data_IF_207502844250
#
_entry.id   IF_207502844250
#
_cell.length_a   1.000
_cell.length_b   1.000
_cell.length_c   1.000
_cell.angle_alpha   90.00
_cell.angle_beta   90.00
_cell.angle_gamma   90.00
#
_symmetry.space_group_name_H-M   'P 1'
#
loop_
_entity.id
_entity.type
_entity.pdbx_description
1 polymer ?
#
# COMPACT_ATOMS: atom_id res chain seq x y z
N UNK A 1 27.61 -4.50 -6.06
CA UNK A 1 28.09 -4.83 -7.76
C UNK A 1 29.56 -5.11 -7.82
N UNK A 2 28.96 -6.56 -8.34
CA UNK A 2 30.30 -7.28 -8.67
C UNK A 2 30.59 -8.39 -9.77
N UNK A 3 29.59 -8.07 -11.18
CA UNK A 3 29.69 -8.98 -12.16
C UNK A 3 29.26 -8.29 -13.57
N UNK A 4 30.60 -7.56 -13.53
CA UNK A 4 30.85 -7.15 -14.50
C UNK A 4 32.50 -6.73 -14.99
N UNK A 5 33.33 -7.95 -14.72
CA UNK A 5 34.16 -7.50 -15.16
C UNK A 5 35.31 -8.35 -16.23
N UNK A 6 35.41 -7.03 -17.68
CA UNK A 6 35.87 -7.85 -18.78
C UNK A 6 37.23 -8.70 -18.19
N UNK A 7 37.32 -9.81 -18.97
CA UNK A 7 39.09 -10.42 -19.79
C UNK A 7 39.04 -10.10 -21.10
N UNK A 8 40.53 -9.71 -21.33
CA UNK A 8 41.58 -9.86 -22.14
C UNK A 8 42.50 -8.66 -22.17
N UNK A 9 43.50 -9.42 -22.15
CA UNK A 9 44.54 -9.63 -22.79
C UNK A 9 46.10 -9.99 -22.38
N UNK A 10 46.48 -10.96 -22.34
CA UNK A 10 47.79 -11.38 -22.61
C UNK A 10 48.84 -11.00 -23.64
N UNK A 11 49.75 -10.85 -23.57
CA UNK A 11 50.78 -10.92 -24.44
C UNK A 11 51.66 -10.22 -23.57
N UNK A 12 53.10 -10.88 -23.03
CA UNK A 12 54.62 -10.09 -22.80
C UNK A 12 55.53 -10.68 -24.31
N UNK A 13 56.07 -9.06 -24.36
CA UNK A 13 57.19 -9.43 -24.65
C UNK A 13 58.51 -8.27 -23.74
N UNK A 14 59.79 -8.66 -23.52
CA UNK A 14 60.69 -7.96 -22.91
C UNK A 14 61.50 -7.28 -24.17
N UNK A 15 62.36 -5.79 -23.80
CA UNK A 15 63.06 -5.91 -24.09
C UNK A 15 63.58 -4.36 -23.61
N UNK A 16 65.20 -4.11 -22.78
CA UNK A 16 65.31 -2.61 -21.99
C UNK A 16 65.64 -1.83 -23.10
N UNK A 17 65.51 -0.52 -22.75
CA UNK A 17 66.55 0.21 -22.51
C UNK A 17 66.42 1.59 -21.64
N UNK A 18 67.63 2.23 -20.95
CA UNK A 18 67.30 3.54 -20.60
C UNK A 18 68.15 4.96 -20.90
N UNK A 19 67.62 6.02 -20.83
CA UNK A 19 68.00 7.26 -21.31
C UNK A 19 67.52 8.04 -22.06
N UNK A 20 66.50 9.14 -22.08
CA UNK A 20 67.12 10.79 -22.68
C UNK A 20 66.16 11.36 -21.66
N UNK A 21 66.29 12.07 -20.68
CA UNK A 21 66.01 13.08 -20.02
C UNK A 21 65.85 14.59 -20.98
N UNK A 22 64.86 15.33 -20.79
CA UNK A 22 65.07 16.58 -20.96
C UNK A 22 64.90 17.33 -22.34
N UNK A 23 63.58 17.09 -22.51
CA UNK A 23 62.68 18.19 -23.72
C UNK A 23 61.21 18.05 -23.79
N UNK A 24 60.12 17.44 -22.93
CA UNK A 24 58.96 17.48 -22.97
C UNK A 24 57.96 17.83 -21.93
N UNK A 25 58.91 18.41 -20.87
CA UNK A 25 58.21 19.23 -19.89
C UNK A 25 57.58 20.80 -20.42
N UNK A 26 57.66 21.39 -21.51
CA UNK A 26 56.84 22.58 -21.04
C UNK A 26 55.96 22.55 -22.15
N UNK A 27 55.34 21.59 -22.73
CA UNK A 27 53.46 21.38 -23.66
C UNK A 27 52.82 20.80 -22.62
N UNK A 28 52.94 19.81 -22.17
CA UNK A 28 51.88 19.70 -20.52
C UNK A 28 51.82 20.58 -19.67
N UNK A 29 52.31 21.73 -19.48
CA UNK A 29 51.77 22.92 -18.10
C UNK A 29 50.60 23.55 -19.15
N UNK A 30 50.63 23.65 -20.42
CA UNK A 30 49.16 24.42 -20.61
C UNK A 30 47.80 23.91 -20.58
N UNK A 31 48.43 22.08 -21.31
CA UNK A 31 47.15 21.78 -21.50
C UNK A 31 46.36 21.32 -20.05
N UNK A 32 47.03 21.68 -19.08
CA UNK A 32 46.33 21.13 -17.41
C UNK A 32 45.63 22.52 -16.48
N UNK A 33 45.20 23.43 -17.51
CA UNK A 33 44.67 25.03 -17.33
C UNK A 33 43.09 25.08 -17.58
N UNK A 34 42.47 23.65 -17.90
CA UNK A 34 41.38 23.72 -18.50
C UNK A 34 40.25 22.50 -18.36
N UNK A 35 40.69 21.68 -17.27
CA UNK A 35 39.43 21.10 -16.61
C UNK A 35 39.13 20.97 -15.15
N UNK A 36 38.83 22.01 -14.39
CA UNK A 36 37.82 22.00 -13.19
C UNK A 36 36.71 22.56 -13.05
N UNK A 37 35.83 22.01 -13.67
CA UNK A 37 34.23 21.58 -12.79
C UNK A 37 34.49 20.49 -11.98
N UNK A 38 33.96 20.57 -10.80
CA UNK A 38 33.09 19.64 -9.76
C UNK A 38 32.10 19.07 -10.20
N UNK A 39 32.02 18.03 -10.83
CA UNK A 39 30.72 17.69 -10.93
C UNK A 39 30.18 16.41 -9.21
N UNK A 40 29.57 17.21 -8.31
CA UNK A 40 28.71 16.28 -8.16
C UNK A 40 27.68 15.79 -8.44
N UNK A 41 28.10 14.39 -8.84
CA UNK A 41 26.91 13.60 -8.61
C UNK A 41 27.26 12.28 -8.56
N UNK A 42 27.25 11.73 -7.84
CA UNK A 42 28.00 10.01 -7.97
C UNK A 42 27.14 8.87 -8.21
N UNK A 43 26.06 9.43 -9.39
CA UNK A 43 24.77 8.62 -9.69
C UNK A 43 25.21 7.74 -10.98
N UNK A 44 24.64 6.66 -10.98
CA UNK A 44 25.28 5.60 -12.34
C UNK A 44 24.00 6.15 -12.91
N UNK A 45 24.16 7.18 -14.05
CA UNK A 45 23.51 7.21 -15.08
C UNK A 45 22.93 5.94 -16.10
N UNK A 46 21.81 5.05 -15.80
CA UNK A 46 21.38 3.98 -16.42
C UNK A 46 20.54 4.47 -17.77
N UNK A 47 20.14 5.66 -18.18
CA UNK A 47 20.10 5.60 -19.39
C UNK A 47 20.56 5.20 -20.93
N UNK A 48 22.25 4.97 -20.19
CA UNK A 48 22.42 4.72 -21.76
C UNK A 48 22.71 3.07 -21.73
N UNK A 49 21.92 1.87 -21.69
CA UNK A 49 21.87 0.93 -21.70
C UNK A 49 20.70 0.20 -21.23
N UNK A 50 19.88 -0.07 -22.76
CA UNK A 50 18.69 -0.88 -23.20
C UNK A 50 18.32 -2.32 -22.37
N UNK A 51 19.54 -2.86 -22.88
CA UNK A 51 19.84 -4.50 -22.50
C UNK A 51 19.84 -4.48 -20.68
N UNK A 52 20.55 -3.63 -20.16
CA UNK A 52 20.86 -3.84 -18.75
C UNK A 52 19.48 -3.08 -17.99
N UNK A 53 18.94 -2.42 -18.96
CA UNK A 53 17.55 -2.25 -18.00
C UNK A 53 16.76 -3.54 -18.39
N UNK A 54 16.63 -3.85 -19.34
CA UNK A 54 15.50 -5.35 -19.78
C UNK A 54 16.51 -6.74 -18.57
N UNK A 55 17.58 -6.37 -18.36
CA UNK A 55 17.92 -7.83 -17.34
C UNK A 55 17.84 -7.31 -16.39
N UNK A 56 17.28 -6.16 -15.81
CA UNK A 56 17.24 -5.63 -14.56
C UNK A 56 15.70 -6.11 -14.26
N UNK A 57 15.02 -5.46 -15.15
CA UNK A 57 13.52 -5.71 -15.08
C UNK A 57 12.54 -7.24 -15.10
N UNK A 58 13.82 -8.29 -15.62
CA UNK A 58 13.41 -9.79 -16.03
C UNK A 58 13.30 -10.22 -14.50
N UNK A 59 14.38 -9.67 -14.02
CA UNK A 59 14.96 -10.55 -12.82
C UNK A 59 13.93 -9.73 -11.51
N UNK A 60 13.53 -8.78 -11.99
CA UNK A 60 12.15 -8.39 -11.15
C UNK A 60 11.00 -8.35 -11.45
N UNK A 61 10.80 -9.59 -12.66
CA UNK A 61 9.49 -9.63 -12.78
C UNK A 61 8.72 -10.96 -11.59
N UNK A 62 7.36 -10.76 -11.95
CA UNK A 62 6.53 -12.05 -11.18
C UNK A 62 5.57 -12.69 -11.98
N UNK A 63 5.82 -14.07 -11.89
CA UNK A 63 5.24 -14.92 -12.37
C UNK A 63 4.51 -16.07 -11.70
N UNK A 64 3.07 -16.38 -12.15
CA UNK A 64 2.19 -16.89 -11.65
C UNK A 64 2.16 -18.13 -11.59
N UNK A 65 2.24 -19.55 -11.29
CA UNK A 65 2.40 -20.74 -11.52
C UNK A 65 1.74 -21.25 -12.59
N UNK A 66 2.93 -22.72 -12.93
CA UNK A 66 3.21 -22.62 -13.76
C UNK A 66 1.52 -23.28 -14.53
N UNK A 67 0.43 -22.61 -15.79
CA UNK A 67 -0.28 -23.11 -16.03
C UNK A 67 -2.02 -22.17 -16.05
N UNK A 68 -1.75 -21.06 -15.21
CA UNK A 68 -2.14 -20.34 -15.60
C UNK A 68 -1.90 -19.16 -16.40
N UNK A 69 -2.40 -18.57 -17.22
CA UNK A 69 -2.64 -17.39 -18.20
C UNK A 69 -3.19 -16.16 -17.15
N UNK A 70 -2.42 -15.16 -16.82
CA UNK A 70 -2.64 -14.14 -16.10
C UNK A 70 -2.75 -12.84 -17.01
N UNK A 71 -2.59 -12.88 -18.22
CA UNK A 71 -2.46 -11.84 -19.31
C UNK A 71 -4.24 -11.95 -19.58
N UNK A 72 -4.75 -13.29 -19.99
CA UNK A 72 -6.17 -13.92 -20.36
C UNK A 72 -7.14 -13.10 -19.61
N UNK A 73 -7.03 -13.80 -18.13
CA UNK A 73 -7.09 -13.78 -16.67
C UNK A 73 -7.89 -12.65 -16.94
N UNK A 74 -6.54 -11.48 -16.54
CA UNK A 74 -7.31 -9.77 -16.45
C UNK A 74 -7.78 -9.49 -17.42
N UNK A 75 -7.70 -9.86 -19.00
CA UNK A 75 -8.47 -9.37 -20.11
C UNK A 75 -10.04 -10.08 -19.83
N UNK A 76 -10.00 -10.75 -19.00
CA UNK A 76 -11.52 -11.46 -19.06
C UNK A 76 -11.78 -12.61 -19.93
N UNK A 77 -10.97 -13.09 -20.58
CA UNK A 77 -10.81 -14.32 -20.99
C UNK A 77 -11.94 -15.66 -20.69
N UNK A 78 -12.89 -15.51 -21.38
CA UNK A 78 -13.53 -16.53 -20.78
C UNK A 78 -13.40 -17.69 -20.40
N UNK A 79 -12.68 -18.51 -21.30
CA UNK A 79 -12.11 -19.81 -21.26
C UNK A 79 -11.09 -19.98 -20.19
N UNK A 80 -10.13 -18.61 -19.73
CA UNK A 80 -8.70 -18.86 -18.54
C UNK A 80 -9.78 -18.62 -17.60
N UNK A 81 -10.73 -17.86 -17.45
CA UNK A 81 -11.89 -17.85 -16.17
C UNK A 81 -12.23 -19.13 -16.06
N UNK A 82 -12.77 -19.35 -16.74
CA UNK A 82 -13.17 -21.21 -16.55
C UNK A 82 -11.79 -22.12 -16.25
N UNK A 83 -10.94 -21.63 -16.51
CA UNK A 83 -9.92 -22.55 -16.14
C UNK A 83 -9.39 -22.47 -14.94
N UNK A 84 -9.32 -21.17 -14.60
CA UNK A 84 -8.89 -20.56 -13.17
C UNK A 84 -9.65 -20.84 -12.04
N UNK A 85 -11.10 -21.27 -12.74
CA UNK A 85 -12.68 -21.29 -11.62
C UNK A 85 -12.43 -22.98 -11.36
N UNK A 86 -12.09 -23.63 -12.42
CA UNK A 86 -11.60 -25.42 -11.95
C UNK A 86 -10.44 -25.11 -11.30
N UNK A 87 -9.04 -24.88 -11.60
CA UNK A 87 -7.98 -24.80 -10.73
C UNK A 87 -8.19 -24.33 -9.40
N UNK A 88 -9.02 -23.34 -9.48
CA UNK A 88 -9.50 -23.01 -7.67
C UNK A 88 -9.93 -24.43 -6.84
N UNK A 89 -10.77 -24.78 -7.08
CA UNK A 89 -11.55 -25.78 -6.58
C UNK A 89 -10.76 -27.19 -6.60
N UNK A 90 -9.39 -27.06 -7.06
CA UNK A 90 -8.30 -28.26 -7.00
C UNK A 90 -7.18 -28.05 -6.03
N UNK A 91 -7.09 -26.26 -6.26
CA UNK A 91 -5.87 -25.83 -5.60
C UNK A 91 -6.17 -25.66 -3.75
N UNK A 92 -7.56 -25.44 -3.76
CA UNK A 92 -7.93 -24.43 -2.40
C UNK A 92 -8.37 -26.03 -1.17
N UNK A 93 -7.81 -27.28 -2.14
CA UNK A 93 -7.64 -28.20 -1.03
C UNK A 93 -6.22 -28.63 -0.70
N UNK A 94 -5.05 -27.81 -1.64
CA UNK A 94 -3.83 -28.06 -1.47
C UNK A 94 -2.97 -26.96 -0.98
N UNK A 95 -3.24 -25.64 -1.09
CA UNK A 95 -2.49 -24.68 -0.52
C UNK A 95 -2.73 -24.53 1.18
N UNK A 96 -1.52 -24.32 1.00
CA UNK A 96 -0.60 -24.25 2.62
C UNK A 96 -0.47 -23.13 2.89
N UNK A 97 -0.88 -22.12 3.91
CA UNK A 97 -0.27 -20.61 3.99
C UNK A 97 1.09 -20.87 4.63
N UNK A 98 2.15 -20.00 4.15
CA UNK A 98 2.82 -19.94 5.06
C UNK A 98 3.09 -19.04 6.47
N UNK A 99 3.89 -19.92 7.07
CA UNK A 99 4.06 -20.09 8.61
C UNK A 99 5.05 -18.50 8.84
N UNK A 100 5.02 -17.58 10.11
CA UNK A 100 5.88 -16.67 10.70
C UNK A 100 7.23 -17.18 10.64
N UNK A 101 7.23 -18.36 11.29
CA UNK A 101 8.76 -18.81 11.42
C UNK A 101 9.39 -19.17 9.95
N UNK A 102 9.00 -19.26 9.11
CA UNK A 102 9.50 -19.39 7.94
C UNK A 102 10.01 -17.69 7.37
N UNK A 103 9.65 -17.03 7.42
CA UNK A 103 9.88 -15.55 7.11
C UNK A 103 10.94 -14.73 8.51
N UNK A 104 11.44 -16.16 9.83
CA UNK A 104 12.40 -15.53 10.73
C UNK A 104 13.49 -15.96 9.82
N UNK A 105 13.22 -17.37 9.28
CA UNK A 105 14.80 -17.88 8.70
C UNK A 105 15.30 -16.93 7.56
N UNK A 106 14.58 -16.65 6.31
CA UNK A 106 14.67 -16.09 4.95
C UNK A 106 14.83 -14.23 5.41
N UNK A 107 14.53 -13.78 6.62
CA UNK A 107 15.16 -12.27 6.87
C UNK A 107 16.39 -12.39 7.77
N UNK A 108 17.09 -13.59 7.90
CA UNK A 108 18.44 -13.78 8.36
C UNK A 108 19.60 -12.64 7.68
N UNK A 109 18.80 -13.05 6.13
CA UNK A 109 19.81 -12.25 4.86
C UNK A 109 18.89 -11.36 4.77
N UNK A 110 19.14 -10.62 4.97
CA UNK A 110 17.68 -9.22 4.18
C UNK A 110 18.35 -8.72 2.89
N UNK A 111 20.00 -9.50 1.97
CA UNK A 111 19.63 -8.97 0.51
C UNK A 111 19.17 -9.86 -0.48
N UNK A 112 19.88 -11.45 0.53
CA UNK A 112 18.58 -12.44 -0.34
C UNK A 112 17.33 -12.43 -0.26
N UNK A 113 16.61 -12.28 0.70
CA UNK A 113 15.48 -12.12 1.24
C UNK A 113 14.63 -10.89 0.00
N UNK A 114 15.30 -9.76 0.16
CA UNK A 114 14.68 -8.80 -0.89
C UNK A 114 14.78 -9.33 -2.12
N UNK A 115 16.05 -10.22 -2.73
CA UNK A 115 16.22 -10.08 -4.02
C UNK A 115 15.33 -11.62 -4.20
N UNK A 116 15.27 -12.53 -3.74
CA UNK A 116 14.37 -13.89 -3.74
C UNK A 116 12.73 -13.02 -3.94
N UNK A 117 12.18 -12.41 -2.83
CA UNK A 117 11.03 -11.95 -3.02
C UNK A 117 10.92 -10.76 -3.89
N UNK A 118 11.90 -10.41 -4.61
CA UNK A 118 11.97 -9.72 -5.72
C UNK A 118 11.17 -8.02 -5.24
N UNK A 119 11.43 -7.81 -4.13
CA UNK A 119 11.25 -6.20 -3.97
C UNK A 119 12.07 -5.27 -5.38
N UNK A 120 11.39 -4.52 -5.53
CA UNK A 120 12.48 -3.44 -5.99
C UNK A 120 12.68 -2.05 -4.66
N UNK A 121 14.30 -2.30 -5.01
CA UNK A 121 15.09 -1.22 -4.39
C UNK A 121 14.99 0.10 -4.31
N UNK A 122 14.86 0.89 -5.83
CA UNK A 122 15.27 2.01 -6.16
C UNK A 122 13.41 2.26 -6.85
N UNK A 123 13.63 3.58 -6.81
CA UNK A 123 12.69 4.42 -7.79
C UNK A 123 12.51 4.08 -9.35
N UNK A 124 11.24 3.84 -9.87
CA UNK A 124 10.93 3.55 -11.05
C UNK A 124 11.33 4.99 -11.86
N UNK A 125 10.90 6.06 -11.31
CA UNK A 125 11.02 7.29 -12.18
C UNK A 125 10.74 8.37 -11.25
N UNK A 126 11.39 9.31 -12.05
CA UNK A 126 11.57 10.30 -10.93
C UNK A 126 10.41 11.71 -10.37
N UNK A 127 8.76 10.75 -11.31
CA UNK A 127 7.43 11.23 -10.62
C UNK A 127 7.68 10.73 -9.46
N UNK A 128 7.60 9.42 -9.22
CA UNK A 128 7.60 9.09 -8.12
C UNK A 128 8.10 9.42 -6.93
N UNK A 129 9.71 9.58 -7.08
CA UNK A 129 10.74 9.72 -6.31
C UNK A 129 10.25 10.91 -5.84
N UNK A 130 9.83 12.23 -6.16
CA UNK A 130 9.84 13.53 -5.98
C UNK A 130 8.34 13.45 -4.95
N UNK A 131 7.12 12.21 -4.91
CA UNK A 131 5.98 12.25 -4.46
C UNK A 131 5.94 11.31 -3.56
N UNK A 132 6.47 11.18 -2.51
CA UNK A 132 6.80 9.90 -1.25
C UNK A 132 5.03 9.91 -0.62
N UNK A 133 4.68 8.70 -0.42
CA UNK A 133 3.42 7.87 -0.07
C UNK A 133 4.05 7.61 1.06
N UNK A 134 2.85 7.62 2.43
CA UNK A 134 2.93 7.03 3.14
C UNK A 134 1.68 6.05 3.32
N UNK A 135 2.16 4.96 4.50
CA UNK A 135 1.19 3.45 4.33
C UNK A 135 0.90 3.68 6.23
N UNK A 136 -0.11 3.35 6.87
CA UNK A 136 -0.77 3.00 7.69
C UNK A 136 -0.71 1.60 7.64
N UNK A 137 -0.79 0.67 8.03
CA UNK A 137 -1.11 -1.21 7.47
C UNK A 137 -1.16 -1.68 9.07
N UNK A 138 -2.38 -1.80 8.90
CA UNK A 138 -2.90 -2.47 10.39
C UNK A 138 -3.26 -4.10 10.41
N UNK A 139 -2.04 -4.86 11.21
CA UNK A 139 -2.15 -6.43 10.62
C UNK A 139 -2.85 -7.03 12.00
N UNK A 140 -2.98 -8.13 12.04
CA UNK A 140 -3.08 -9.42 13.04
C UNK A 140 -2.69 -10.42 12.82
N UNK A 141 -2.72 -10.92 11.48
CA UNK A 141 -2.47 -12.26 11.13
C UNK A 141 -2.28 -12.70 9.77
N UNK A 142 -1.78 -14.18 9.12
CA UNK A 142 -1.67 -14.49 7.72
C UNK A 142 0.13 -13.11 7.39
N UNK A 143 0.97 -13.89 7.72
CA UNK A 143 2.16 -13.50 7.54
C UNK A 143 2.55 -13.01 5.72
N UNK A 144 2.02 -14.23 5.35
CA UNK A 144 2.12 -14.59 3.32
C UNK A 144 1.23 -13.12 2.41
N UNK A 145 0.24 -12.71 3.51
CA UNK A 145 -0.28 -11.86 2.74
C UNK A 145 0.10 -10.17 3.30
N UNK A 146 0.84 -9.94 4.29
CA UNK A 146 1.15 -9.17 4.58
C UNK A 146 2.57 -8.68 3.65
N UNK A 147 3.36 -10.05 3.79
CA UNK A 147 4.52 -9.62 2.85
C UNK A 147 4.16 -9.39 1.26
N UNK A 148 3.08 -10.16 0.41
CA UNK A 148 2.93 -9.93 -0.53
C UNK A 148 1.96 -8.36 -0.82
N UNK A 149 1.34 -7.90 0.14
CA UNK A 149 0.85 -6.73 0.34
C UNK A 149 2.23 -5.62 0.06
N UNK A 150 3.30 -6.01 1.46
CA UNK A 150 4.46 -5.08 1.42
C UNK A 150 5.01 -4.74 -0.07
N UNK A 151 5.20 -5.94 -0.45
CA UNK A 151 6.09 -5.98 -1.45
C UNK A 151 5.49 -5.31 -3.02
N UNK A 152 4.26 -4.93 -2.76
CA UNK A 152 3.20 -4.73 -3.82
C UNK A 152 2.79 -3.23 -3.82
N UNK A 153 3.61 -2.52 -2.69
CA UNK A 153 3.21 -0.98 -2.59
C UNK A 153 4.49 -0.69 -2.21
N UNK A 154 5.49 -1.38 -2.04
CA UNK A 154 7.01 -0.85 -1.59
C UNK A 154 7.43 0.02 -2.92
N UNK A 155 7.90 0.91 -2.36
CA UNK A 155 8.99 1.80 -3.14
C UNK A 155 10.04 2.09 -1.79
N UNK A 156 11.24 2.62 -2.44
CA UNK A 156 12.60 3.00 -1.83
C UNK A 156 12.20 4.36 -0.86
N UNK A 157 11.35 5.29 -1.64
CA UNK A 157 10.60 6.73 -1.51
C UNK A 157 10.14 6.52 -0.41
N UNK A 158 9.12 5.91 -0.24
CA UNK A 158 7.85 5.92 0.34
C UNK A 158 8.37 5.88 1.84
N UNK A 159 7.26 5.35 2.43
CA UNK A 159 7.34 4.88 4.28
C UNK A 159 5.88 4.41 4.44
N UNK A 160 6.35 3.25 5.27
CA UNK A 160 5.42 2.24 5.84
C UNK A 160 5.85 1.92 7.73
N UNK A 161 4.37 2.07 8.13
CA UNK A 161 4.02 1.78 9.30
C UNK A 161 3.57 0.76 9.64
N UNK A 162 3.69 0.07 10.08
CA UNK A 162 3.61 -1.23 10.48
C UNK A 162 2.87 -1.74 12.14
N UNK A 163 1.26 -1.40 12.03
CA UNK A 163 0.43 -1.56 13.07
C UNK A 163 0.56 -3.71 13.22
N UNK A 164 0.92 -3.87 14.41
CA UNK A 164 0.76 -5.30 14.64
C UNK A 164 -0.11 -5.47 16.03
N UNK A 165 -1.44 -6.09 15.55
CA UNK A 165 -2.21 -6.04 16.99
C UNK A 165 -1.18 -7.11 17.95
N UNK A 166 -1.78 -6.38 18.64
CA UNK A 166 -0.97 -6.44 20.21
C UNK A 166 -1.11 -8.30 20.72
N UNK A 167 -2.73 -8.55 20.78
CA UNK A 167 -2.88 -10.21 20.43
C UNK A 167 -2.43 -10.92 19.79
N UNK A 168 -1.55 -10.41 18.48
CA UNK A 168 -0.87 -11.62 17.80
C UNK A 168 0.08 -12.59 18.12
N UNK A 169 0.13 -13.67 17.90
CA UNK A 169 1.02 -14.42 18.40
C UNK A 169 2.52 -14.09 18.17
N UNK A 170 3.44 -14.43 19.48
CA UNK A 170 4.51 -13.35 19.36
C UNK A 170 5.76 -14.26 18.60
N UNK A 171 5.57 -15.15 17.41
CA UNK A 171 6.14 -15.38 16.49
C UNK A 171 5.49 -14.72 15.47
N UNK A 172 4.16 -14.48 14.89
CA UNK A 172 3.59 -13.67 14.23
C UNK A 172 4.61 -12.07 14.25
N UNK A 173 4.32 -11.43 15.68
CA UNK A 173 5.09 -9.97 15.51
C UNK A 173 6.87 -10.23 15.71
N UNK A 174 7.02 -11.25 15.78
CA UNK A 174 8.59 -11.29 15.82
C UNK A 174 9.02 -11.71 13.93
N UNK A 175 8.38 -12.45 13.06
CA UNK A 175 8.24 -12.34 11.86
C UNK A 175 7.99 -10.82 11.57
N UNK A 176 6.86 -9.97 11.79
CA UNK A 176 6.44 -8.46 11.66
C UNK A 176 7.99 -7.47 11.33
N UNK A 177 8.74 -7.87 12.33
CA UNK A 177 9.98 -6.79 12.94
C UNK A 177 11.00 -7.49 12.10
N UNK A 178 11.20 -8.94 11.90
CA UNK A 178 12.00 -9.14 11.10
C UNK A 178 12.34 -8.75 9.49
N UNK A 179 10.96 -8.66 9.04
CA UNK A 179 10.71 -8.07 7.70
C UNK A 179 10.96 -6.68 7.46
N UNK A 180 10.61 -6.05 8.67
CA UNK A 180 10.30 -4.81 8.99
C UNK A 180 11.90 -4.41 8.53
N UNK A 181 12.35 -4.62 9.33
CA UNK A 181 13.99 -4.41 9.66
C UNK A 181 14.68 -4.74 8.43
N UNK A 182 14.58 -5.42 7.02
CA UNK A 182 15.05 -5.69 6.03
C UNK A 182 15.02 -4.11 5.26
N UNK A 183 14.15 -3.04 5.55
CA UNK A 183 13.95 -2.27 4.91
C UNK A 183 13.98 -0.24 5.39
N UNK A 184 15.09 0.43 5.42
CA UNK A 184 14.96 1.67 6.44
C UNK A 184 13.66 2.62 6.51
N UNK A 185 13.06 1.91 5.60
CA UNK A 185 11.89 3.12 4.97
C UNK A 185 10.64 2.05 5.65
N UNK A 186 10.58 0.72 6.41
CA UNK A 186 9.58 -0.35 6.87
C UNK A 186 9.81 0.15 8.56
N UNK A 187 8.82 0.32 8.89
CA UNK A 187 9.30 -0.05 10.89
C UNK A 187 7.60 -0.09 11.53
N UNK A 188 7.56 -0.80 12.80
CA UNK A 188 6.89 -1.23 13.18
C UNK A 188 6.22 -0.40 14.18
N UNK A 189 4.91 0.25 14.56
CA UNK A 189 4.50 1.44 15.22
C UNK A 189 5.01 1.14 16.97
N UNK A 190 5.17 2.62 17.13
CA UNK A 190 5.94 2.57 18.61
C UNK A 190 4.66 2.14 19.42
N UNK A 191 3.73 2.32 19.31
CA UNK A 191 2.57 1.82 20.16
C UNK A 191 1.26 1.06 19.58
N UNK A 192 1.57 0.05 19.81
CA UNK A 192 0.68 -1.63 19.98
C UNK A 192 -0.68 -1.72 20.64
N UNK A 193 -1.89 -1.99 19.82
CA UNK A 193 -3.17 -1.95 20.25
C UNK A 193 -3.68 -3.24 20.51
N UNK A 194 -4.64 -3.50 21.67
CA UNK A 194 -4.78 -4.51 21.24
C UNK A 194 -6.29 -3.96 20.80
N UNK A 195 -6.67 -4.28 19.70
CA UNK A 195 -7.50 -4.45 18.43
C UNK A 195 -9.13 -4.82 18.69
N UNK A 196 -9.77 -4.39 19.48
CA UNK A 196 -11.28 -5.12 19.81
C UNK A 196 -12.30 -3.92 18.47
N UNK A 197 -12.88 -5.74 17.64
CA UNK A 197 -13.52 -5.31 16.53
C UNK A 197 -14.67 -4.44 17.15
N UNK A 198 -14.74 -3.05 16.16
CA UNK A 198 -15.88 -1.93 16.20
C UNK A 198 -15.75 -1.04 17.41
N UNK A 199 -14.50 -1.11 17.79
CA UNK A 199 -14.24 -0.54 18.97
C UNK A 199 -12.92 0.90 18.84
N UNK A 200 -12.81 2.02 19.02
CA UNK A 200 -11.90 2.78 19.34
C UNK A 200 -10.60 2.22 18.49
N UNK A 201 -9.79 1.05 19.44
CA UNK A 201 -8.92 0.43 18.89
C UNK A 201 -8.51 0.61 17.75
N UNK A 202 -9.25 0.47 17.12
CA UNK A 202 -8.87 0.15 15.56
C UNK A 202 -8.88 1.52 14.88
N UNK A 203 -9.22 2.53 15.29
CA UNK A 203 -8.62 3.66 14.68
C UNK A 203 -7.35 4.09 15.20
N UNK A 204 -7.19 3.98 16.63
CA UNK A 204 -5.90 4.39 17.72
C UNK A 204 -4.85 3.19 17.05
N UNK A 205 -5.01 2.16 16.45
CA UNK A 205 -4.13 1.69 15.70
C UNK A 205 -3.46 2.50 14.37
N UNK A 206 -4.53 2.82 13.29
CA UNK A 206 -4.16 4.34 12.56
C UNK A 206 -3.31 5.42 13.11
N UNK A 207 -4.04 6.00 14.32
CA UNK A 207 -3.65 7.08 15.10
C UNK A 207 -1.84 7.15 15.19
N UNK A 208 -1.71 5.83 15.65
CA UNK A 208 -0.37 5.45 16.48
C UNK A 208 0.53 5.34 15.42
N UNK A 209 0.62 4.86 13.98
CA UNK A 209 0.81 4.83 12.93
C UNK A 209 1.29 6.10 12.63
N UNK A 210 -0.13 7.05 12.22
CA UNK A 210 -0.08 8.12 11.69
C UNK A 210 1.10 9.28 12.37
N UNK A 211 0.92 9.18 13.89
CA UNK A 211 1.89 10.11 15.03
C UNK A 211 3.18 9.69 14.77
N UNK A 212 3.86 8.37 14.74
CA UNK A 212 4.96 7.50 13.64
C UNK A 212 5.53 8.40 12.71
N UNK A 213 4.55 8.03 11.32
CA UNK A 213 4.73 8.82 10.15
C UNK A 213 5.53 10.54 9.93
N UNK A 214 4.51 10.93 11.19
CA UNK A 214 4.50 12.52 11.35
C UNK A 214 6.08 12.72 11.66
N UNK A 215 6.68 12.13 12.36
CA UNK A 215 8.25 12.12 12.58
C UNK A 215 9.69 11.68 12.09
N UNK A 216 9.01 11.21 10.56
CA UNK A 216 10.13 10.57 9.56
C UNK A 216 10.09 12.65 9.03
N UNK A 217 11.58 12.21 8.95
CA UNK A 217 11.73 14.02 8.12
C UNK A 217 11.83 13.91 6.41
N UNK A 218 11.59 12.38 6.07
CA UNK A 218 10.63 12.69 5.09
C UNK A 218 9.20 13.29 4.71
N UNK A 219 9.00 14.35 3.54
CA UNK A 219 8.46 14.76 3.84
C UNK A 219 7.37 14.22 2.87
N UNK A 220 6.38 13.17 3.22
CA UNK A 220 5.86 12.50 2.39
C UNK A 220 3.98 13.16 1.95
N UNK A 221 4.05 12.84 1.07
CA UNK A 221 2.37 13.48 0.89
C UNK A 221 0.85 13.14 1.23
N UNK A 222 0.56 12.31 1.17
CA UNK A 222 -0.59 11.56 1.36
C UNK A 222 -0.34 10.42 2.40
N UNK A 223 -1.54 9.72 2.73
CA UNK A 223 -1.74 8.97 3.80
C UNK A 223 -2.67 8.04 3.55
N UNK A 224 -2.32 6.64 2.93
CA UNK A 224 -2.97 5.65 2.57
C UNK A 224 -2.98 4.14 4.06
N UNK A 225 -3.83 4.51 4.82
CA UNK A 225 -4.09 3.22 5.18
C UNK A 225 -4.67 1.87 4.36
N UNK A 226 -4.56 1.05 5.44
CA UNK A 226 -4.46 -0.76 4.55
C UNK A 226 -4.99 -1.89 6.30
N UNK A 227 -5.27 -3.04 5.99
CA UNK A 227 -5.70 -3.73 6.74
C UNK A 227 -4.91 -5.08 6.03
N UNK A 228 -4.76 -5.77 6.86
CA UNK A 228 -3.91 -7.57 5.91
C UNK A 228 -4.68 -8.29 4.87
N UNK A 229 -5.57 -7.70 4.48
CA UNK A 229 -6.33 -8.19 3.44
C UNK A 229 -6.54 -7.40 2.24
N UNK A 230 -6.46 -6.30 1.92
CA UNK A 230 -5.70 -5.06 1.32
C UNK A 230 -5.21 -5.68 -0.21
N UNK A 231 -5.52 -5.51 -1.23
CA UNK A 231 -4.15 -5.46 -2.13
C UNK A 231 -4.39 -4.41 -3.10
N UNK A 232 -3.04 -3.81 -3.86
CA UNK A 232 -3.38 -2.48 -4.88
C UNK A 232 -4.11 -3.08 -5.83
N UNK A 233 -4.68 -2.15 -6.81
CA UNK A 233 -5.16 -2.00 -8.04
C UNK A 233 -4.71 -1.12 -9.06
N UNK A 234 -3.65 -0.19 -8.84
CA UNK A 234 -2.75 0.73 -9.59
C UNK A 234 -1.53 0.15 -8.69
N UNK A 235 -0.61 0.61 -9.68
CA UNK A 235 0.97 0.95 -9.57
C UNK A 235 1.26 1.82 -8.62
N UNK A 236 2.40 2.10 -8.42
CA UNK A 236 3.22 3.21 -6.93
C UNK A 236 3.02 4.33 -8.12
N UNK A 237 3.33 4.46 -9.41
CA UNK A 237 3.21 5.98 -10.18
C UNK A 237 1.77 5.87 -11.06
N UNK A 238 0.81 4.94 -10.80
CA UNK A 238 -0.19 5.30 -10.77
C UNK A 238 -1.54 5.97 -9.45
N UNK A 239 -1.09 5.46 -8.34
CA UNK A 239 -1.71 5.97 -7.12
C UNK A 239 -0.66 7.52 -7.14
N UNK A 240 0.47 8.07 -7.42
CA UNK A 240 1.25 8.84 -7.69
C UNK A 240 0.47 10.19 -8.26
N UNK A 241 0.01 10.01 -9.19
CA UNK A 241 -1.06 10.45 -10.41
C UNK A 241 -2.38 10.79 -9.85
N UNK A 242 -2.79 9.30 -9.39
CA UNK A 242 -4.22 9.95 -8.88
C UNK A 242 -4.22 10.53 -7.17
N UNK A 243 -3.52 10.99 -6.81
CA UNK A 243 -2.96 11.84 -5.65
C UNK A 243 -2.53 13.27 -5.70
N UNK A 244 -1.85 13.07 -6.58
CA UNK A 244 -1.40 14.54 -7.22
C UNK A 244 -2.83 15.53 -8.09
N UNK A 245 -3.95 14.60 -8.42
CA UNK A 245 -5.09 15.19 -8.86
C UNK A 245 -6.32 15.66 -8.31
N UNK A 246 -5.63 15.03 -6.89
CA UNK A 246 -6.12 15.52 -5.27
C UNK A 246 -6.11 16.81 -4.59
N UNK A 247 -5.25 17.40 -5.56
CA UNK A 247 -4.17 18.77 -5.02
C UNK A 247 -4.45 19.38 -3.29
N UNK A 248 -3.97 18.37 -2.69
CA UNK A 248 -4.44 18.49 -1.08
C UNK A 248 -5.71 18.37 -0.57
N UNK A 249 -6.73 17.82 -1.45
CA UNK A 249 -7.79 17.23 -0.69
C UNK A 249 -7.75 15.71 -0.54
N UNK A 250 -9.03 15.76 0.65
CA UNK A 250 -8.68 13.92 0.94
C UNK A 250 -9.44 13.18 0.03
N UNK A 251 -9.66 11.99 0.07
CA UNK A 251 -10.61 11.42 -0.62
C UNK A 251 -11.16 9.86 0.70
N UNK A 252 -12.20 10.16 0.58
CA UNK A 252 -12.64 9.01 1.77
C UNK A 252 -14.49 9.22 1.65
N UNK A 253 -14.78 7.42 1.63
CA UNK A 253 -16.48 7.57 1.87
C UNK A 253 -16.77 8.91 3.12
N UNK A 254 -17.72 9.37 2.68
CA UNK A 254 -18.51 10.43 3.61
C UNK A 254 -19.55 10.69 3.25
N UNK A 255 -21.00 10.37 3.94
CA UNK A 255 -22.51 10.66 3.25
C UNK A 255 -23.14 10.74 4.69
N UNK A 256 -24.25 11.06 4.07
CA UNK A 256 -25.08 11.21 5.35
C UNK A 256 -26.07 10.25 6.45
N UNK A 257 -25.82 10.20 7.40
CA UNK A 257 -26.10 8.84 8.02
C UNK A 257 -27.19 8.55 8.03
N UNK A 258 -27.78 6.81 7.86
CA UNK A 258 -29.22 6.63 8.00
C UNK A 258 -29.14 6.70 9.15
N UNK A 259 -30.78 6.39 9.94
CA UNK A 259 -31.27 5.89 11.11
C UNK A 259 -30.75 5.14 11.95
N UNK A 260 -29.98 4.13 11.28
CA UNK A 260 -29.52 2.83 11.79
C UNK A 260 -28.09 3.57 12.30
N UNK A 261 -27.54 3.97 11.49
CA UNK A 261 -25.89 3.83 11.76
C UNK A 261 -25.74 4.98 12.78
N UNK A 262 -27.33 5.99 12.81
CA UNK A 262 -27.28 7.16 14.19
C UNK A 262 -27.15 6.52 15.45
N UNK A 263 -27.56 5.01 15.25
CA UNK A 263 -27.68 4.22 16.75
C UNK A 263 -26.20 4.15 17.37
N UNK A 264 -25.37 4.46 16.89
CA UNK A 264 -24.11 4.33 16.69
C UNK A 264 -23.13 5.06 18.20
N UNK A 265 -23.66 5.87 17.98
CA UNK A 265 -22.84 7.30 18.50
C UNK A 265 -23.97 7.88 19.19
N UNK A 266 -25.19 7.48 19.70
CA UNK A 266 -26.50 8.07 20.60
C UNK A 266 -26.07 7.44 21.75
N UNK A 267 -25.46 6.46 22.01
CA UNK A 267 -25.22 5.56 23.31
C UNK A 267 -23.64 5.51 23.78
N UNK A 268 -23.42 5.75 25.25
CA UNK A 268 -21.84 5.23 25.25
C UNK A 268 -21.74 3.65 25.11
N UNK A 269 -20.77 3.34 24.86
CA UNK A 269 -20.25 1.95 24.47
C UNK A 269 -18.79 1.32 25.18
N UNK A 270 -19.15 -0.06 25.94
CA UNK A 270 -18.31 -0.27 26.94
C UNK A 270 -17.58 -1.48 25.94
N UNK A 271 -16.02 -1.51 26.31
CA UNK A 271 -15.66 -2.37 26.21
C UNK A 271 -14.64 -3.77 26.90
N UNK A 272 -15.46 -4.89 26.27
CA UNK A 272 -14.70 -5.90 27.58
C UNK A 272 -13.53 -6.54 26.24
N UNK A 273 -13.98 -8.14 25.95
CA UNK A 273 -13.63 -9.15 25.46
C UNK A 273 -14.62 -8.13 24.02
N UNK A 274 -15.85 -7.80 24.17
CA UNK A 274 -16.46 -7.63 22.72
C UNK A 274 -17.08 -5.98 23.27
N UNK A 275 -17.22 -5.45 22.32
CA UNK A 275 -18.04 -3.51 22.67
C UNK A 275 -19.59 -3.98 22.88
N UNK A 276 -20.21 -3.63 23.86
CA UNK A 276 -21.37 -3.27 24.24
C UNK A 276 -21.99 -1.89 24.33
N UNK A 277 -23.27 -1.95 23.85
CA UNK A 277 -24.25 -0.64 24.05
C UNK A 277 -24.37 -0.26 25.44
N UNK A 278 -24.58 0.50 26.13
CA UNK A 278 -24.76 1.25 27.54
C UNK A 278 -26.34 1.34 27.42
N UNK A 279 -26.63 1.81 28.70
CA UNK A 279 -28.04 2.70 28.91
C UNK A 279 -28.07 4.28 28.54
N UNK A 280 -26.75 4.43 28.72
CA UNK A 280 -26.74 6.30 29.34
C UNK A 280 -26.15 6.99 27.35
N UNK A 281 -27.33 7.57 27.47
CA UNK A 281 -26.76 8.79 26.09
C UNK A 281 -25.74 9.62 26.28
N UNK A 282 -25.28 9.71 25.28
CA UNK A 282 -24.55 10.24 24.93
C UNK A 282 -24.70 11.93 24.74
N UNK A 283 -23.63 12.99 25.08
CA UNK A 283 -23.95 14.01 24.81
C UNK A 283 -23.61 14.27 23.20
N UNK A 284 -24.43 15.39 22.39
CA UNK A 284 -24.09 15.85 20.88
C UNK A 284 -22.19 16.05 21.03
N UNK A 285 -21.87 15.90 20.00
CA UNK A 285 -20.94 16.08 19.18
C UNK A 285 -20.61 17.07 19.84
N UNK A 286 -19.43 17.78 20.04
CA UNK A 286 -18.92 18.97 20.48
C UNK A 286 -18.69 20.10 19.12
N UNK A 287 -19.15 21.39 19.77
CA UNK A 287 -19.67 22.41 18.41
C UNK A 287 -20.37 22.07 17.81
N UNK A 288 -21.15 21.31 18.10
CA UNK A 288 -22.47 20.99 16.68
C UNK A 288 -22.40 20.76 15.94
N UNK A 289 -21.06 20.22 15.08
CA UNK A 289 -20.54 20.05 13.52
C UNK A 289 -21.53 18.72 13.58
N UNK A 290 -22.41 18.57 12.28
CA UNK A 290 -23.00 17.26 11.76
C UNK A 290 -21.98 16.17 11.63
N UNK A 291 -22.54 14.87 11.81
CA UNK A 291 -22.08 13.38 11.84
C UNK A 291 -22.36 13.11 10.30
N UNK A 292 -20.88 12.59 9.68
CA UNK A 292 -21.01 11.68 8.79
C UNK A 292 -20.55 10.45 8.81
N UNK A 293 -20.91 9.44 8.00
CA UNK A 293 -20.61 8.11 8.52
C UNK A 293 -20.03 8.17 6.77
N UNK A 294 -19.01 6.80 6.74
CA UNK A 294 -18.28 5.92 5.68
C UNK A 294 -17.76 4.96 6.04
N UNK A 295 -16.22 4.91 5.57
CA UNK A 295 -15.40 3.46 6.16
C UNK A 295 -14.46 3.67 6.77
N UNK A 296 -13.89 2.50 6.83
CA UNK A 296 -12.25 2.57 8.23
C UNK A 296 -11.34 2.95 6.72
N UNK A 297 -11.34 3.09 5.62
CA UNK A 297 -10.24 4.05 5.08
C UNK A 297 -10.34 5.05 3.88
N UNK A 298 -9.03 5.23 3.98
CA UNK A 298 -8.95 6.57 3.43
C UNK A 298 -8.15 7.29 2.96
N UNK A 299 -7.67 8.23 1.95
CA UNK A 299 -7.01 9.10 1.64
C UNK A 299 -6.81 10.54 2.09
N UNK A 300 -5.62 10.46 2.78
CA UNK A 300 -5.53 11.45 3.58
C UNK A 300 -4.41 12.83 3.13
N UNK A 301 -4.51 13.80 3.14
CA UNK A 301 -3.19 14.99 2.72
C UNK A 301 -2.44 14.35 4.01
N UNK A 302 -0.90 15.02 3.73
CA UNK A 302 0.11 15.25 5.22
C UNK A 302 -0.58 16.29 6.48
N UNK A 303 -1.04 17.26 5.77
CA UNK A 303 -1.49 18.47 6.46
C UNK A 303 -3.07 17.88 7.32
N UNK A 304 -3.89 17.24 7.22
CA UNK A 304 -4.93 16.61 7.38
C UNK A 304 -4.45 15.79 8.54
N UNK A 305 -3.22 14.98 8.63
CA UNK A 305 -2.82 14.25 9.37
C UNK A 305 -2.26 15.17 10.39
N UNK A 306 -1.32 16.27 10.42
CA UNK A 306 -0.83 17.23 11.09
C UNK A 306 -1.64 17.43 11.95
N UNK A 307 -2.94 18.13 11.17
CA UNK A 307 -4.00 18.83 11.84
C UNK A 307 -4.75 18.15 12.93
N UNK A 308 -4.74 16.59 13.29
CA UNK A 308 -5.56 15.85 13.91
C UNK A 308 -4.45 15.80 15.26
N UNK A 309 -3.47 16.34 15.23
CA UNK A 309 -2.85 16.40 16.52
C UNK A 309 -2.60 17.74 17.21
N UNK A 310 -2.80 18.35 16.19
CA UNK A 310 -2.48 19.83 16.59
C UNK A 310 -4.04 21.04 17.12
N UNK A 311 -5.20 20.27 16.60
CA UNK A 311 -6.44 21.19 16.19
C UNK A 311 -7.07 20.85 17.60
N UNK A 312 -7.10 21.55 18.68
CA UNK A 312 -7.90 21.69 19.95
C UNK A 312 -9.50 20.77 19.44
N UNK A 313 -9.98 21.18 18.57
CA UNK A 313 -11.89 20.93 18.21
C UNK A 313 -11.28 19.47 17.88
N UNK A 314 -10.55 19.42 17.20
CA UNK A 314 -10.29 17.95 16.16
C UNK A 314 -10.32 16.98 17.60
N UNK A 315 -9.49 17.42 18.52
CA UNK A 315 -8.78 16.15 19.56
C UNK A 315 -10.12 16.11 20.65
N UNK A 316 -11.27 17.50 21.32
CA UNK A 316 -12.46 17.41 22.03
C UNK A 316 -13.12 15.82 21.05
N UNK A 317 -12.83 16.25 19.50
CA UNK A 317 -14.10 15.58 18.69
C UNK A 317 -13.59 13.46 18.90
N UNK A 318 -12.36 13.48 18.87
CA UNK A 318 -11.75 12.25 18.80
C UNK A 318 -12.05 11.78 20.38
N UNK A 319 -11.55 12.56 21.31
CA UNK A 319 -11.63 12.07 22.82
C UNK A 319 -13.49 12.06 22.96
N UNK A 320 -14.97 12.40 22.41
CA UNK A 320 -15.85 12.40 22.31
C UNK A 320 -16.26 10.71 21.59
N UNK A 321 -15.33 10.56 20.68
CA UNK A 321 -15.79 9.46 19.99
C UNK A 321 -15.20 8.12 20.36
N UNK A 322 -14.38 7.93 21.65
CA UNK A 322 -13.79 6.64 21.56
C UNK A 322 -14.84 5.84 22.35
N UNK A 323 -16.17 6.26 22.98
CA UNK A 323 -16.92 5.22 23.35
C UNK A 323 -17.99 5.33 22.41
N UNK A 324 -18.02 5.29 20.83
CA UNK A 324 -19.11 5.19 20.18
C UNK A 324 -19.00 3.52 19.29
N UNK A 325 -19.40 3.06 18.71
CA UNK A 325 -19.81 1.71 18.23
C UNK A 325 -19.51 2.25 16.73
N UNK A 326 -17.93 1.52 16.16
CA UNK A 326 -17.59 1.42 15.02
C UNK A 326 -17.21 2.81 14.48
N UNK A 327 -16.11 3.68 15.70
CA UNK A 327 -16.13 5.07 15.31
C UNK A 327 -15.06 5.00 14.40
N UNK A 328 -14.63 4.03 13.57
CA UNK A 328 -13.43 4.45 12.32
C UNK A 328 -14.53 4.36 11.18
N UNK A 329 -16.04 4.30 11.09
CA UNK A 329 -16.95 4.23 10.04
C UNK A 329 -18.12 5.47 10.07
N UNK A 330 -17.61 6.55 11.04
CA UNK A 330 -17.70 7.85 11.20
C UNK A 330 -16.80 9.30 11.29
N UNK A 331 -15.86 8.38 11.99
CA UNK A 331 -14.53 10.00 12.80
C UNK A 331 -14.21 10.10 11.33
N UNK A 332 -13.89 9.62 10.65
CA UNK A 332 -13.05 10.18 9.15
C UNK A 332 -13.80 10.84 8.39
N UNK A 333 -15.24 10.24 7.62
CA UNK A 333 -16.04 10.85 7.17
C UNK A 333 -16.19 12.43 8.12
N UNK A 334 -16.55 12.28 8.80
CA UNK A 334 -17.19 13.64 10.08
C UNK A 334 -16.04 14.33 9.67
N UNK A 335 -14.84 14.23 9.99
CA UNK A 335 -13.46 15.08 10.08
C UNK A 335 -13.58 15.53 8.45
N UNK A 336 -13.26 14.94 8.02
CA UNK A 336 -13.24 15.41 6.47
C UNK A 336 -14.56 16.31 6.22
N UNK A 337 -15.62 16.24 6.77
CA UNK A 337 -16.68 18.11 6.54
C UNK A 337 -16.62 18.90 7.48
N UNK A 338 -15.69 18.66 8.30
CA UNK A 338 -15.48 19.70 9.43
C UNK A 338 -14.96 20.84 9.25
N UNK A 339 -15.62 22.18 8.70
CA UNK A 339 -14.67 23.34 8.71
C UNK A 339 -13.68 24.03 9.03
N UNK A 340 -12.32 24.22 8.77
CA UNK A 340 -11.10 23.73 8.88
C UNK A 340 -10.32 23.06 9.30
N UNK A 341 -10.64 22.29 8.65
CA UNK A 341 -9.85 20.82 8.57
C UNK A 341 -9.22 20.89 7.56
N UNK A 342 -7.51 20.65 7.48
CA UNK A 342 -6.98 20.72 5.43
C UNK A 342 -7.62 19.07 5.12
N UNK A 343 -7.66 19.49 3.50
CA UNK A 343 -8.41 18.37 2.65
C UNK A 343 -10.12 18.39 3.00
N UNK A 344 -10.43 18.84 3.57
CA UNK A 344 -11.90 18.85 4.20
C UNK A 344 -12.87 19.08 3.17
N UNK A 345 -13.98 18.87 2.99
CA UNK A 345 -15.05 19.58 1.97
C UNK A 345 -16.22 19.86 2.58
N UNK A 346 -17.15 21.10 1.79
CA UNK A 346 -17.70 21.34 2.35
C UNK A 346 -19.14 19.99 3.67
N UNK A 347 -19.87 20.19 4.09
CA UNK A 347 -21.03 19.59 4.41
C UNK A 347 -22.05 19.10 4.30
N UNK A 348 -22.57 20.30 2.75
CA UNK A 348 -23.54 20.40 1.72
C UNK A 348 -24.06 18.94 0.89
N UNK A 349 -25.17 18.32 0.81
CA UNK A 349 -25.09 16.90 0.24
C UNK A 349 -24.17 16.83 -1.52
N UNK A 350 -24.10 18.35 -1.53
CA UNK A 350 -23.44 17.75 -2.94
C UNK A 350 -22.34 17.63 -2.77
N UNK A 351 -21.49 17.12 -1.77
CA UNK A 351 -20.17 16.79 -1.56
C UNK A 351 -20.26 15.63 -1.08
N UNK A 352 -21.47 14.76 -0.95
CA UNK A 352 -21.27 13.88 -0.61
C UNK A 352 -20.42 12.77 -1.50
N UNK A 353 -19.87 11.82 -0.74
CA UNK A 353 -18.67 10.86 -1.51
C UNK A 353 -18.92 9.70 -1.12
N UNK A 354 -19.83 8.22 -2.30
CA UNK A 354 -19.95 6.96 -1.69
C UNK A 354 -18.56 6.42 -1.63
N UNK A 355 -18.78 5.11 -1.46
CA UNK A 355 -17.49 3.80 -1.17
C UNK A 355 -17.26 3.58 -3.03
N UNK A 356 -18.12 3.88 -3.82
CA UNK A 356 -17.60 3.88 -5.24
C UNK A 356 -17.12 5.14 -6.19
N UNK A 357 -17.81 6.22 -5.39
CA UNK A 357 -16.83 7.19 -6.18
C UNK A 357 -15.57 7.90 -5.54
N UNK A 358 -15.58 7.37 -3.90
CA UNK A 358 -14.01 7.54 -3.58
C UNK A 358 -12.92 6.99 -3.59
N UNK A 359 -11.85 7.54 -3.81
CA UNK A 359 -10.82 6.75 -4.42
C UNK A 359 -9.93 5.70 -3.29
N UNK A 360 -10.31 5.39 -2.10
CA UNK A 360 -9.53 4.90 -1.10
C UNK A 360 -9.85 3.20 -1.40
N UNK A 361 -11.02 2.73 -1.61
CA UNK A 361 -11.24 1.68 -1.75
C UNK A 361 -12.15 1.14 -2.52
N UNK A 362 -12.06 0.03 -3.25
CA UNK A 362 -13.22 -0.94 -3.70
C UNK A 362 -13.56 -1.89 -3.06
N UNK A 363 -14.50 -2.14 -2.28
CA UNK A 363 -15.64 -3.56 -1.80
C UNK A 363 -16.81 -3.69 -2.24
N UNK A 364 -16.93 -5.08 -2.65
CA UNK A 364 -18.01 -5.54 -3.14
C UNK A 364 -19.07 -6.10 -1.80
N UNK A 365 -20.34 -5.54 -1.87
CA UNK A 365 -21.04 -5.87 -0.19
C UNK A 365 -21.84 -6.82 -1.36
N UNK A 366 -22.00 -8.38 -0.44
CA UNK A 366 -23.53 -9.41 -1.03
C UNK A 366 -24.40 -9.00 -1.16
N UNK A 367 -24.80 -7.97 -0.20
CA UNK A 367 -26.56 -7.36 -0.61
C UNK A 367 -26.71 -6.21 -1.71
N UNK A 368 -25.50 -5.65 -2.39
CA UNK A 368 -25.92 -5.05 -3.57
C UNK A 368 -25.04 -5.38 -4.75
N UNK A 369 -24.77 -6.71 -4.70
CA UNK A 369 -24.57 -7.37 -6.24
C UNK A 369 -25.28 -8.03 -6.55
N UNK A 370 -25.14 -7.60 -8.28
CA UNK A 370 -26.70 -7.80 -9.20
C UNK A 370 -26.30 -7.56 -10.27
N UNK A 371 -27.06 -7.97 -11.61
CA UNK A 371 -27.21 -6.82 -12.95
C UNK A 371 -26.71 -5.73 -13.22
N UNK A 372 -25.75 -5.48 -13.14
CA UNK A 372 -25.33 -3.94 -13.53
C UNK A 372 -26.22 -3.06 -14.80
N UNK A 373 -26.65 -3.77 -15.49
CA UNK A 373 -27.74 -3.67 -16.70
C UNK A 373 -29.28 -2.74 -15.71
N UNK A 374 -29.38 -3.65 -14.54
CA UNK A 374 -30.60 -3.23 -13.95
C UNK A 374 -30.22 -2.00 -12.85
N UNK A 375 -28.88 -1.98 -12.83
CA UNK A 375 -28.79 -0.76 -11.55
C UNK A 375 -27.92 -1.39 -10.24
N UNK A 376 -27.11 -2.97 -10.41
CA UNK A 376 -26.58 -3.05 -9.92
C UNK A 376 -25.54 -2.07 -8.94
N UNK A 377 -24.28 -1.61 -8.67
CA UNK A 377 -23.19 -1.27 -8.85
C UNK A 377 -22.07 -1.88 -9.21
N UNK A 378 -22.07 -3.21 -9.32
CA UNK A 378 -21.32 -4.14 -9.65
C UNK A 378 -22.37 -5.63 -9.39
N UNK A 379 -21.06 -6.68 -10.33
CA UNK A 379 -21.42 -7.88 -10.30
C UNK A 379 -21.14 -8.56 -9.21
N UNK A 380 -21.80 -9.68 -9.37
CA UNK A 380 -21.81 -11.10 -8.34
C UNK A 380 -20.25 -11.18 -8.28
N UNK A 381 -19.74 -11.55 -6.69
CA UNK A 381 -18.70 -11.67 -6.40
C UNK A 381 -18.16 -13.59 -6.89
N UNK A 382 -17.31 -13.30 -7.76
CA UNK A 382 -17.16 -15.01 -8.20
C UNK A 382 -16.05 -15.72 -7.59
N UNK A 383 -15.75 -14.93 -5.79
CA UNK A 383 -15.34 -15.83 -4.70
C UNK A 383 -15.78 -15.99 -3.56
N UNK A 384 -16.16 -15.91 -2.88
CA UNK A 384 -16.88 -15.93 -1.68
C UNK A 384 -16.64 -15.19 -0.48
N UNK A 385 -18.05 -14.53 0.10
CA UNK A 385 -18.32 -13.69 1.24
C UNK A 385 -18.12 -14.20 2.69
N UNK A 386 -17.91 -13.09 2.92
CA UNK A 386 -17.12 -13.27 4.44
C UNK A 386 -17.80 -11.88 5.47
N UNK A 387 -19.06 -12.38 5.95
CA UNK A 387 -19.73 -11.22 6.73
C UNK A 387 -19.94 -10.03 5.90
N UNK A 388 -20.67 -10.36 4.62
CA UNK A 388 -21.00 -10.17 3.78
C UNK A 388 -19.99 -8.94 2.69
N UNK A 389 -18.57 -9.17 2.74
CA UNK A 389 -18.02 -8.36 2.20
C UNK A 389 -17.41 -9.82 1.19
N UNK A 390 -17.33 -9.77 -0.55
CA UNK A 390 -16.85 -10.35 -1.46
C UNK A 390 -15.37 -10.81 -0.92
N UNK A 391 -14.63 -11.59 -0.49
CA UNK A 391 -13.22 -12.15 -0.79
C UNK A 391 -13.09 -12.61 -2.21
N UNK A 392 -12.60 -11.63 -3.20
CA UNK A 392 -12.55 -11.44 -4.67
C UNK A 392 -11.85 -12.64 -5.25
N UNK A 393 -12.75 -13.52 -6.40
CA UNK A 393 -11.83 -14.55 -7.50
C UNK A 393 -10.95 -13.97 -8.07
N UNK A 394 -10.49 -15.07 -8.88
CA UNK A 394 -10.29 -14.26 -10.47
C UNK A 394 -10.87 -13.53 -11.40
N UNK A 395 -12.13 -14.33 -11.83
CA UNK A 395 -13.06 -13.75 -12.04
C UNK A 395 -13.35 -12.37 -12.16
N UNK A 396 -13.62 -11.61 -10.80
CA UNK A 396 -13.73 -10.37 -10.21
C UNK A 396 -12.55 -9.35 -11.08
N UNK A 397 -10.97 -9.70 -11.31
CA UNK A 397 -10.18 -9.13 -11.88
C UNK A 397 -10.47 -7.95 -13.09
N UNK A 398 -10.77 -8.48 -13.83
CA UNK A 398 -11.19 -7.20 -15.03
C UNK A 398 -12.09 -6.33 -14.98
N UNK A 399 -13.14 -6.73 -14.33
CA UNK A 399 -13.70 -5.22 -13.21
C UNK A 399 -12.99 -4.37 -12.58
N UNK A 400 -12.15 -5.59 -11.77
CA UNK A 400 -11.39 -4.69 -10.24
C UNK A 400 -10.39 -3.58 -11.20
N UNK A 401 -9.64 -4.16 -12.04
CA UNK A 401 -8.26 -3.26 -12.86
C UNK A 401 -9.29 -2.06 -13.50
N UNK A 402 -10.55 -2.05 -14.06
CA UNK A 402 -11.28 -0.82 -14.70
C UNK A 402 -11.95 0.09 -13.66
N UNK A 403 -11.78 -0.04 -12.51
CA UNK A 403 -12.34 0.84 -11.27
C UNK A 403 -10.74 1.53 -11.10
N UNK A 404 -11.80 2.98 -10.74
CA UNK A 404 -10.32 4.20 -10.23
C UNK A 404 -10.09 4.47 -8.86
N UNK A 405 -10.42 3.39 -8.09
CA UNK A 405 -9.81 2.91 -6.75
C UNK A 405 -8.30 2.70 -6.55
N UNK A 406 -8.11 3.07 -5.81
CA UNK A 406 -6.44 2.64 -5.55
C UNK A 406 -5.47 1.54 -4.76
N UNK A 407 -6.91 0.76 -4.08
CA UNK A 407 -6.89 -0.54 -3.38
C UNK A 407 -7.88 -1.15 -3.60
N UNK A 408 -7.82 -2.35 -3.02
CA UNK A 408 -9.79 -3.08 -3.25
C UNK A 408 -9.52 -4.52 -1.98
N UNK A 409 -10.40 -4.42 -1.26
CA UNK A 409 -10.79 -5.69 0.05
C UNK A 409 -12.14 -6.04 -0.68
N UNK A 410 -12.07 -7.71 -0.37
CA UNK A 410 -10.55 -8.44 0.26
C UNK A 410 -10.37 -9.52 -0.76
N UNK A 411 -8.65 -9.68 -0.31
CA UNK A 411 -8.27 -10.97 -0.96
C UNK A 411 -7.24 -11.83 0.13
N UNK A 412 -8.00 -12.75 0.08
CA UNK A 412 -7.23 -14.66 0.81
C UNK A 412 -6.86 -15.54 0.15
N UNK A 413 -5.39 -15.80 -0.06
CA UNK A 413 -4.70 -16.93 -1.04
C UNK A 413 -5.38 -18.25 -0.22
N UNK A 414 -6.34 -18.31 0.29
CA UNK A 414 -7.03 -19.44 0.69
C UNK A 414 -8.49 -19.66 0.32
N UNK A 415 -8.68 -18.50 -0.33
CA UNK A 415 -10.02 -18.07 -1.51
C UNK A 415 -9.51 -18.48 -2.88
N UNK A 416 -8.93 -17.38 -3.40
CA UNK A 416 -8.30 -17.38 -4.57
C UNK A 416 -7.20 -17.03 -4.46
N UNK A 417 -6.03 -17.98 -4.71
CA UNK A 417 -4.51 -17.79 -4.84
C UNK A 417 -4.34 -16.85 -6.44
N UNK A 418 -4.80 -17.42 -7.43
CA UNK A 418 -4.63 -16.98 -8.19
C UNK A 418 -5.38 -15.38 -8.41
N UNK A 419 -6.32 -14.98 -7.90
CA UNK A 419 -6.86 -13.57 -8.17
C UNK A 419 -5.26 -12.75 -7.59
N UNK A 420 -4.84 -13.06 -6.54
CA UNK A 420 -3.34 -12.78 -5.87
C UNK A 420 -1.92 -12.24 -7.11
N UNK A 421 -2.05 -13.49 -7.72
CA UNK A 421 -1.10 -13.79 -8.40
C UNK A 421 -0.96 -13.37 -9.59
N UNK A 422 -1.98 -13.04 -10.25
CA UNK A 422 -2.11 -12.87 -11.45
C UNK A 422 -2.70 -10.89 -11.20
N UNK A 423 -2.87 -10.02 -9.86
CA UNK A 423 -2.79 -9.25 -9.54
C UNK A 423 -1.84 -8.72 -9.31
N UNK A 424 -0.65 -9.31 -8.90
CA UNK A 424 1.09 -9.26 -8.90
C UNK A 424 1.81 -8.90 -9.75
N UNK A 425 1.64 -10.07 -10.76
CA UNK A 425 1.82 -10.21 -12.28
C UNK A 425 1.68 -8.66 -12.99
N UNK A 426 0.55 -8.58 -13.40
CA UNK A 426 0.00 -7.78 -13.71
C UNK A 426 0.77 -6.02 -13.25
N UNK A 427 0.14 -5.72 -12.12
CA UNK A 427 1.00 -4.40 -11.79
C UNK A 427 2.35 -4.80 -11.64
N UNK A 428 3.68 -5.81 -11.55
CA UNK A 428 4.67 -5.88 -11.95
C UNK A 428 5.05 -5.43 -13.19
N UNK A 429 4.13 -6.21 -13.86
CA UNK A 429 4.26 -6.19 -15.56
C UNK A 429 4.23 -4.72 -15.97
N UNK A 430 3.05 -4.15 -14.98
CA UNK A 430 3.08 -2.55 -16.07
C UNK A 430 3.87 -1.74 -15.12
N UNK A 431 4.35 -1.43 -13.64
CA UNK A 431 4.77 -0.97 -13.54
C UNK A 431 6.48 -1.05 -14.27
N UNK A 432 6.87 -2.02 -14.52
CA UNK A 432 8.32 -2.40 -14.86
C UNK A 432 8.47 -1.87 -16.21
N UNK A 433 7.19 -2.11 -17.01
CA UNK A 433 7.42 -1.80 -18.57
C UNK A 433 6.22 -0.65 -19.12
N UNK A 434 5.57 -0.06 -18.21
CA UNK A 434 4.59 0.72 -18.62
C UNK A 434 3.42 0.22 -19.24
N UNK A 435 1.92 0.93 -19.64
CA UNK A 435 1.34 0.60 -20.61
C UNK A 435 1.66 -0.75 -21.73
N UNK A 436 2.42 -1.40 -21.77
CA UNK A 436 3.26 -2.18 -22.86
C UNK A 436 2.63 -3.40 -22.94
N UNK A 437 1.41 -3.88 -22.96
CA UNK A 437 0.51 -5.25 -23.13
C UNK A 437 -1.06 -5.00 -23.60
#
# INVERSE_FOLDING_TARGET
MQLCGKKALASASRHRCALLLGSLLLVAAVALRSVTVPSHDGRPDVSGYPRCRDRLYCTLTLSADSGINCSAIVRGDTAALQAAALSRLEVANRKVPRLPEEYLNLTRDCGYYKAMRRFIEFPLSLEEAEFPVAYSMVIHDKIEMFERLLRSLYAPQNLYCIHVDSKSSATFQKAVRAIAACFPNVFVASRLENVVYASWSRLQADLNCMQDLLQSPRPWRYLLNTCGTDFPIKTNAEIVRTLKLLQGQNSMESEKPSTLKQERWRYHHKVTHSIFRTSTKKAPPPHGFPMFTGNAYFVAARAFVEHLFQSHTVQQFLEWAKDTYSPDEHVWATLNRMPGVPGAVPYHSKFELSDMNAVARLVKWQYLEGDIRKGAPYSPCTGRHQRAVCIYGAGDLPWILQQHHLLANKFDPLVDEIAIQCLEEHLRQRALYGSAL
#
